data_IF_022352246254
#
_entry.id   IF_022352246254
#
_cell.length_a   1.000
_cell.length_b   1.000
_cell.length_c   1.000
_cell.angle_alpha   90.00
_cell.angle_beta   90.00
_cell.angle_gamma   90.00
#
_symmetry.space_group_name_H-M   'P 1'
#
loop_
_entity.id
_entity.type
_entity.pdbx_description
1 polymer ?
#
# COMPACT_ATOMS: atom_id res chain seq x y z
N UNK A 1 -24.82 22.74 -31.76
CA UNK A 1 -23.65 23.24 -30.67
C UNK A 1 -24.38 23.87 -29.57
N UNK A 2 -25.31 24.79 -29.49
CA UNK A 2 -26.45 25.08 -28.65
C UNK A 2 -27.01 24.07 -27.50
N UNK A 3 -27.75 23.37 -28.13
CA UNK A 3 -28.52 22.03 -27.65
C UNK A 3 -27.31 21.48 -26.74
N UNK A 4 -26.13 20.81 -27.01
CA UNK A 4 -25.17 20.10 -26.21
C UNK A 4 -24.04 21.20 -25.14
N UNK A 5 -24.33 22.59 -25.40
CA UNK A 5 -23.83 23.06 -24.44
C UNK A 5 -24.85 24.20 -23.13
N UNK A 6 -26.66 23.80 -23.38
CA UNK A 6 -27.18 23.53 -22.89
C UNK A 6 -27.28 22.62 -21.97
N UNK A 7 -26.99 21.07 -21.99
CA UNK A 7 -27.37 20.05 -21.43
C UNK A 7 -26.07 20.23 -20.30
N UNK A 8 -24.75 20.30 -21.34
CA UNK A 8 -23.48 20.35 -20.14
C UNK A 8 -24.27 21.10 -18.89
N UNK A 9 -24.01 22.42 -18.90
CA UNK A 9 -24.63 23.45 -18.16
C UNK A 9 -25.37 23.55 -17.10
N UNK A 10 -26.54 22.50 -17.37
CA UNK A 10 -27.25 21.47 -16.39
C UNK A 10 -26.55 20.55 -15.74
N UNK A 11 -25.44 20.08 -15.93
CA UNK A 11 -24.68 18.84 -14.99
C UNK A 11 -24.32 19.23 -13.61
N UNK A 12 -25.59 18.94 -13.01
CA UNK A 12 -25.26 18.95 -11.54
C UNK A 12 -24.80 18.09 -10.91
N UNK A 13 -22.95 18.42 -10.75
CA UNK A 13 -22.76 17.37 -9.64
C UNK A 13 -22.64 17.49 -8.43
N UNK A 14 -23.63 16.19 -8.05
CA UNK A 14 -23.78 16.16 -6.53
C UNK A 14 -22.76 14.98 -6.10
N UNK A 15 -22.33 15.47 -5.06
CA UNK A 15 -21.29 15.00 -4.53
C UNK A 15 -22.14 14.07 -2.87
N UNK A 16 -22.20 13.24 -2.69
CA UNK A 16 -23.16 12.35 -2.25
C UNK A 16 -21.71 12.39 -0.22
N UNK A 17 -22.57 12.49 0.60
CA UNK A 17 -21.59 12.57 1.76
C UNK A 17 -21.06 11.66 2.34
N UNK A 18 -20.94 10.20 1.53
CA UNK A 18 -19.93 9.07 1.42
C UNK A 18 -18.88 9.30 0.57
N UNK A 19 -17.88 9.73 0.70
CA UNK A 19 -16.66 9.35 0.19
C UNK A 19 -15.66 8.54 0.79
N UNK A 20 -15.06 8.14 0.25
CA UNK A 20 -13.47 7.27 0.79
C UNK A 20 -12.56 8.43 0.88
N UNK A 21 -11.81 8.85 1.70
CA UNK A 21 -11.05 9.44 1.77
C UNK A 21 -9.49 9.38 1.52
N UNK A 22 -8.21 10.26 1.28
CA UNK A 22 -7.65 9.80 0.94
C UNK A 22 -6.76 8.98 2.55
N UNK A 23 -5.71 8.01 1.50
CA UNK A 23 -4.86 7.46 2.79
C UNK A 23 -3.85 8.06 3.02
N UNK A 24 -3.30 8.75 3.82
CA UNK A 24 -1.90 9.15 3.81
C UNK A 24 -1.45 8.35 5.25
N UNK A 25 -0.07 7.90 5.02
CA UNK A 25 0.97 7.81 5.66
C UNK A 25 1.38 8.91 7.06
N UNK A 26 1.36 8.07 8.01
CA UNK A 26 2.06 9.16 9.00
C UNK A 26 3.47 9.20 8.71
N UNK A 27 4.08 10.38 8.58
CA UNK A 27 5.48 10.43 8.37
C UNK A 27 6.43 10.05 9.56
N UNK A 28 6.08 10.10 10.50
CA UNK A 28 6.89 9.55 11.63
C UNK A 28 6.74 8.35 11.68
N UNK A 29 5.65 7.50 11.34
CA UNK A 29 5.54 6.15 11.99
C UNK A 29 6.50 5.40 10.22
N UNK A 30 6.36 6.22 9.36
CA UNK A 30 6.65 5.58 8.18
C UNK A 30 8.41 5.56 8.54
N UNK A 31 8.79 6.74 8.71
CA UNK A 31 9.81 7.22 9.45
C UNK A 31 11.03 6.12 10.09
N UNK A 32 10.38 5.56 11.00
CA UNK A 32 10.80 4.47 12.08
C UNK A 32 10.45 2.90 11.43
N UNK A 33 9.15 2.74 10.04
CA UNK A 33 9.12 1.41 9.54
C UNK A 33 10.47 1.22 8.83
N UNK A 34 10.59 2.28 7.95
CA UNK A 34 11.10 1.81 6.48
C UNK A 34 12.56 1.08 6.69
N UNK A 35 13.39 1.94 7.61
CA UNK A 35 14.70 1.32 7.72
C UNK A 35 14.80 -0.20 8.36
N UNK A 36 13.68 -0.54 9.57
CA UNK A 36 13.10 -2.13 9.43
C UNK A 36 13.30 -2.79 8.73
N UNK A 37 12.17 -2.65 7.69
CA UNK A 37 11.88 -3.28 6.43
C UNK A 37 12.85 -3.70 5.49
N UNK A 38 13.63 -2.35 5.16
CA UNK A 38 15.34 -1.95 4.62
C UNK A 38 16.03 -3.38 5.44
N UNK A 39 16.12 -3.13 6.80
CA UNK A 39 16.96 -4.02 7.31
C UNK A 39 16.91 -5.73 7.26
N UNK A 40 15.31 -5.52 7.23
CA UNK A 40 14.73 -7.17 6.63
C UNK A 40 14.98 -7.42 5.43
N UNK A 41 14.84 -6.72 4.19
CA UNK A 41 14.72 -7.46 2.89
C UNK A 41 15.40 -7.16 2.17
N UNK A 42 16.41 -5.85 2.31
CA UNK A 42 17.69 -5.10 1.76
C UNK A 42 16.83 -3.81 0.76
N UNK A 43 17.72 -3.19 0.79
CA UNK A 43 17.28 -1.86 0.39
C UNK A 43 16.80 -1.52 -1.30
N UNK A 44 17.18 -2.74 -1.78
CA UNK A 44 16.54 -2.58 -3.54
C UNK A 44 14.93 -3.19 -3.25
N UNK A 45 14.72 -3.85 -2.23
CA UNK A 45 13.40 -4.93 -2.05
C UNK A 45 12.32 -3.17 -1.58
N UNK A 46 12.43 -2.57 -0.76
CA UNK A 46 11.84 -1.37 -0.59
C UNK A 46 11.78 -0.19 -0.89
N UNK A 47 10.72 0.31 -1.90
CA UNK A 47 10.98 0.70 -2.84
C UNK A 47 9.25 2.48 -2.58
N UNK A 48 10.07 3.58 -2.37
CA UNK A 48 8.77 4.29 -2.32
C UNK A 48 8.14 4.56 -4.21
N UNK A 49 6.82 4.41 -3.96
CA UNK A 49 6.04 4.10 -4.86
C UNK A 49 5.17 5.51 -5.15
N UNK A 50 5.00 6.31 -6.21
CA UNK A 50 4.03 7.68 -6.48
C UNK A 50 2.42 7.07 -5.99
N UNK A 51 2.11 8.42 -5.34
CA UNK A 51 0.50 8.05 -4.63
C UNK A 51 -0.26 7.63 -5.78
N UNK A 52 -1.45 7.22 -6.01
CA UNK A 52 -2.80 6.16 -6.37
C UNK A 52 -3.75 7.45 -6.10
N UNK A 53 -4.03 7.52 -7.13
CA UNK A 53 -6.27 7.99 -6.63
C UNK A 53 -6.96 7.33 -6.38
N UNK A 54 -6.83 6.13 -5.50
CA UNK A 54 -7.26 4.64 -4.95
C UNK A 54 -8.16 5.10 -3.70
N UNK A 55 -9.36 5.31 -3.51
CA UNK A 55 -9.74 4.99 -1.95
C UNK A 55 -9.49 4.01 -1.15
N UNK A 56 -9.46 4.34 -0.06
CA UNK A 56 -9.60 3.16 0.74
C UNK A 56 -9.88 3.21 2.32
N UNK A 57 -10.64 2.87 2.90
CA UNK A 57 -10.87 2.69 4.00
C UNK A 57 -9.98 2.79 5.70
N UNK A 58 -8.81 2.13 5.41
CA UNK A 58 -8.14 2.50 6.09
C UNK A 58 -7.77 3.65 6.12
N UNK A 59 -8.25 4.33 5.45
CA UNK A 59 -7.87 6.23 5.79
C UNK A 59 -8.46 6.22 7.41
N UNK A 60 -9.56 6.03 6.97
CA UNK A 60 -10.86 6.03 8.22
C UNK A 60 -10.17 6.79 10.09
N UNK A 61 -9.00 5.23 9.86
CA UNK A 61 -8.23 5.24 11.44
C UNK A 61 -7.21 7.04 11.23
N UNK A 62 -6.55 6.93 10.28
CA UNK A 62 -5.98 8.23 10.23
C UNK A 62 -6.51 9.48 10.15
N UNK A 63 -7.95 9.53 9.98
CA UNK A 63 -8.68 10.53 10.24
C UNK A 63 -9.31 11.15 11.89
N UNK A 64 -9.04 9.84 12.20
CA UNK A 64 -9.68 9.76 13.51
C UNK A 64 -8.03 9.86 14.88
N UNK A 65 -7.07 10.67 13.83
CA UNK A 65 -5.91 10.70 14.74
C UNK A 65 -5.06 9.82 15.44
N UNK A 66 -5.24 8.23 14.55
CA UNK A 66 -4.64 7.33 14.62
C UNK A 66 -3.52 7.13 13.74
N UNK A 67 -2.15 7.38 13.82
CA UNK A 67 -0.49 7.28 13.12
C UNK A 67 -1.21 5.83 12.44
N UNK A 68 -1.28 6.24 11.13
CA UNK A 68 -1.27 5.04 10.24
C UNK A 68 -0.25 4.63 8.90
N UNK A 69 0.37 3.57 8.56
CA UNK A 69 1.07 3.22 7.96
C UNK A 69 0.38 2.18 7.07
N UNK A 70 0.06 2.45 5.81
CA UNK A 70 0.33 1.48 4.49
C UNK A 70 0.91 1.07 3.68
N UNK A 71 1.09 -0.06 3.23
CA UNK A 71 2.37 -0.27 2.04
C UNK A 71 1.95 -1.53 1.77
N UNK A 72 1.92 -1.74 0.21
CA UNK A 72 2.28 -2.34 -0.82
C UNK A 72 3.14 -3.55 -1.05
N UNK A 73 2.76 -4.40 -1.34
CA UNK A 73 3.70 -6.04 -1.43
C UNK A 73 3.39 -6.17 -3.38
N UNK A 74 4.93 -6.78 -3.31
CA UNK A 74 5.17 -7.05 -5.01
C UNK A 74 4.75 -8.80 -5.05
N UNK A 75 3.41 -8.50 -6.01
CA UNK A 75 2.71 -10.20 -6.34
C UNK A 75 3.06 -10.80 -7.03
N UNK A 76 3.87 -10.28 -8.18
CA UNK A 76 3.99 -11.00 -9.19
C UNK A 76 5.71 -11.51 -9.53
N UNK A 77 5.25 -12.88 -9.90
CA UNK A 77 6.76 -13.81 -10.02
C UNK A 77 7.54 -12.74 -10.65
N UNK A 78 8.71 -12.95 -10.80
CA UNK A 78 9.94 -12.12 -11.20
C UNK A 78 9.83 -12.85 -12.53
N UNK A 79 9.82 -13.43 -13.12
CA UNK A 79 9.95 -14.41 -14.82
C UNK A 79 8.99 -13.91 -15.29
N UNK A 80 7.53 -13.58 -15.17
CA UNK A 80 6.52 -13.20 -15.21
C UNK A 80 6.76 -11.41 -15.61
N UNK A 81 6.97 -10.82 -14.47
CA UNK A 81 7.07 -9.11 -14.64
C UNK A 81 7.48 -8.84 -15.66
N UNK A 82 9.22 -9.81 -15.68
CA UNK A 82 10.34 -9.49 -16.82
C UNK A 82 9.64 -9.66 -18.47
N UNK A 83 8.50 -10.77 -18.40
CA UNK A 83 7.54 -10.97 -19.14
C UNK A 83 6.54 -9.64 -19.81
N UNK A 84 6.04 -9.47 -19.02
CA UNK A 84 5.24 -8.00 -19.34
C UNK A 84 5.75 -6.82 -19.93
N UNK A 85 7.24 -6.39 -19.04
CA UNK A 85 8.02 -5.85 -19.14
C UNK A 85 8.30 -5.38 -21.00
N UNK A 86 9.07 -7.15 -21.18
CA UNK A 86 9.20 -7.05 -22.57
C UNK A 86 8.07 -6.37 -23.67
N UNK A 87 6.94 -6.82 -22.92
CA UNK A 87 5.42 -6.71 -24.12
C UNK A 87 5.15 -4.86 -23.93
N UNK A 88 5.93 -4.45 -22.85
CA UNK A 88 5.63 -3.02 -22.78
C UNK A 88 4.09 -2.76 -22.06
N UNK A 89 3.86 -3.97 -21.68
CA UNK A 89 2.41 -4.10 -20.77
C UNK A 89 2.37 -4.08 -19.46
N UNK A 90 1.64 -3.54 -18.66
CA UNK A 90 1.50 -3.77 -17.10
C UNK A 90 1.00 -4.81 -16.70
N UNK A 91 1.63 -5.67 -15.76
CA UNK A 91 0.84 -6.38 -15.09
C UNK A 91 -0.43 -6.60 -14.74
N UNK A 92 -1.93 -7.49 -14.72
CA UNK A 92 -3.32 -7.52 -14.62
C UNK A 92 -3.26 -6.46 -12.81
N UNK A 93 -3.83 -5.64 -12.78
CA UNK A 93 -3.86 -5.24 -11.09
C UNK A 93 -5.11 -5.98 -10.60
N UNK A 94 -5.01 -5.44 -9.44
CA UNK A 94 -5.74 -6.03 -7.73
C UNK A 94 -7.11 -6.31 -8.06
N UNK A 95 -7.95 -5.63 -9.03
CA UNK A 95 -9.29 -5.55 -9.32
C UNK A 95 -9.52 -6.33 -10.57
N UNK A 96 -8.27 -7.17 -11.46
CA UNK A 96 -8.93 -7.56 -12.41
C UNK A 96 -9.45 -8.93 -12.65
N UNK A 97 -9.91 -9.90 -13.59
CA UNK A 97 -9.90 -11.18 -13.19
C UNK A 97 -9.13 -11.84 -13.59
N UNK A 98 -7.79 -11.35 -14.27
CA UNK A 98 -6.77 -11.95 -14.32
C UNK A 98 -5.81 -11.87 -13.39
N UNK A 99 -5.90 -11.03 -12.08
CA UNK A 99 -5.05 -10.89 -11.20
C UNK A 99 -4.42 -12.64 -10.59
N UNK A 100 -2.95 -12.82 -11.23
CA UNK A 100 -2.55 -13.96 -10.34
C UNK A 100 -1.43 -14.03 -9.57
N UNK A 101 -1.66 -13.28 -8.26
CA UNK A 101 -0.63 -13.43 -7.29
C UNK A 101 0.12 -14.40 -7.32
N UNK A 102 1.76 -14.81 -6.54
CA UNK A 102 2.65 -15.54 -6.75
C UNK A 102 2.00 -15.60 -4.95
N UNK A 103 1.61 -16.72 -4.44
CA UNK A 103 1.15 -16.55 -3.03
C UNK A 103 1.94 -16.57 -2.35
N UNK A 104 2.53 -18.01 -2.50
CA UNK A 104 3.28 -18.37 -1.12
C UNK A 104 4.43 -17.16 -0.72
N UNK A 105 5.30 -16.49 -1.62
CA UNK A 105 6.35 -15.66 -1.49
C UNK A 105 5.61 -14.37 -1.31
N UNK A 106 4.64 -14.36 -1.65
CA UNK A 106 3.44 -13.01 -0.91
C UNK A 106 3.21 -12.92 0.11
N UNK A 107 2.78 -13.84 0.59
CA UNK A 107 2.05 -14.73 2.20
C UNK A 107 3.84 -14.16 3.16
N UNK A 108 4.70 -14.90 3.08
CA UNK A 108 5.77 -14.84 3.37
C UNK A 108 6.22 -13.48 3.77
N UNK A 109 6.45 -12.64 2.89
CA UNK A 109 7.14 -11.61 2.50
C UNK A 109 6.03 -10.75 3.62
N UNK A 110 4.34 -10.63 3.19
CA UNK A 110 3.67 -9.53 3.90
C UNK A 110 3.51 -10.08 5.60
N UNK A 111 3.96 -11.37 5.78
CA UNK A 111 3.96 -12.53 7.56
C UNK A 111 5.51 -11.30 8.09
N UNK A 112 6.45 -11.76 7.14
CA UNK A 112 7.53 -11.26 7.72
C UNK A 112 7.31 -9.58 8.08
N UNK A 113 6.64 -8.89 7.02
CA UNK A 113 7.37 -7.16 6.87
C UNK A 113 6.33 -6.87 8.24
N UNK A 114 5.07 -7.40 7.88
CA UNK A 114 3.90 -6.97 9.61
C UNK A 114 4.60 -7.81 11.22
N UNK A 115 5.19 -8.67 10.85
CA UNK A 115 5.86 -9.42 12.27
C UNK A 115 6.97 -8.17 12.75
N UNK A 116 8.29 -8.08 11.85
CA UNK A 116 9.32 -6.98 11.99
C UNK A 116 8.50 -5.45 12.36
N UNK A 117 7.51 -5.17 11.71
CA UNK A 117 7.18 -3.91 12.29
C UNK A 117 6.73 -3.69 13.47
N UNK A 118 5.89 -4.98 13.97
CA UNK A 118 4.86 -4.88 15.45
C UNK A 118 6.23 -5.48 16.28
N UNK A 119 7.30 -6.20 15.91
CA UNK A 119 7.94 -6.60 16.98
C UNK A 119 8.92 -5.27 17.56
N UNK A 120 9.23 -4.20 16.24
CA UNK A 120 9.76 -2.66 16.20
C UNK A 120 9.09 -1.53 17.04
N UNK A 121 7.83 -1.65 16.84
CA UNK A 121 6.60 -1.18 17.73
C UNK A 121 6.48 -1.35 18.79
N UNK A 122 6.66 -2.87 19.49
CA UNK A 122 5.56 -2.87 20.41
C UNK A 122 6.89 -4.41 21.19
N UNK A 123 8.11 -4.02 21.53
CA UNK A 123 9.04 -4.67 22.09
C UNK A 123 8.91 -5.55 23.11
N UNK A 124 8.87 -6.95 23.31
CA UNK A 124 8.98 -8.11 24.29
C UNK A 124 9.37 -7.05 25.67
N UNK A 125 8.47 -6.78 26.82
CA UNK A 125 8.74 -6.10 27.74
C UNK A 125 10.13 -7.14 28.58
N UNK A 126 10.21 -8.61 27.99
CA UNK A 126 11.13 -8.89 28.96
C UNK A 126 12.33 -9.73 27.82
N UNK A 127 13.07 -8.97 27.62
CA UNK A 127 14.54 -9.46 26.74
C UNK A 127 14.98 -9.38 28.85
N UNK A 128 14.98 -10.83 29.47
CA UNK A 128 15.92 -11.13 30.40
C UNK A 128 17.44 -10.94 30.38
N UNK A 129 17.70 -10.23 31.94
CA UNK A 129 18.95 -10.15 31.60
C UNK A 129 20.18 -10.86 31.06
N UNK A 130 20.76 -11.06 30.51
CA UNK A 130 22.15 -12.28 29.89
C UNK A 130 22.17 -12.76 31.55
N UNK A 131 22.18 -13.74 31.60
CA UNK A 131 22.96 -14.11 32.87
C UNK A 131 24.70 -14.43 32.24
N UNK A 132 25.84 -13.78 32.65
CA UNK A 132 26.98 -13.46 33.09
C UNK A 132 27.50 -14.67 33.64
#
# INVERSE_FOLDING_TARGET
TDAIDQRLAQTTLTLGDGFTPATRNDEALTARLVPVWTATFGESRVVEVPPSMGGEDFSVYGLAGVPICMFSLGTVEAQRLAGFERLKQAPPSLHSPFFYPDAEPTLRTGVTAMTAAVLHLMPPKHAAPSLK
#
